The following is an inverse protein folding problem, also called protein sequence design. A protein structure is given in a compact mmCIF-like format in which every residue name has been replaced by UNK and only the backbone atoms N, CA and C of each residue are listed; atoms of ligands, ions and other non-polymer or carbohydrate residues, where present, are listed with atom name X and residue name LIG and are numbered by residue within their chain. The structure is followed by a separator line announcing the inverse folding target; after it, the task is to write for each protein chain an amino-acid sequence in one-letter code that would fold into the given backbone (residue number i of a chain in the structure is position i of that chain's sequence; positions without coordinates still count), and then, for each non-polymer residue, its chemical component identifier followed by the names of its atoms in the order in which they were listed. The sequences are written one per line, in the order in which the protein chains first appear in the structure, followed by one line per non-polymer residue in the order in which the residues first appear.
data_IF_420690842364
#
_entry.id   IF_420690842364
#
_cell.length_a   1.000
_cell.length_b   1.000
_cell.length_c   1.000
_cell.angle_alpha   90.00
_cell.angle_beta   90.00
_cell.angle_gamma   90.00
#
_symmetry.space_group_name_H-M   'P 1'
#
loop_
_entity.id
_entity.type
_entity.pdbx_description
1 polymer ?
#
# COMPACT_ATOMS: atom_id res chain seq x y z
N UNK A 1 -19.38 6.35 59.10
CA UNK A 1 -20.60 7.68 58.66
C UNK A 1 -21.12 7.36 60.06
N UNK A 2 -21.19 8.86 60.54
CA UNK A 2 -21.39 10.12 59.56
C UNK A 2 -20.44 10.93 60.87
N UNK A 3 -20.02 11.92 60.23
CA UNK A 3 -20.91 13.53 60.41
C UNK A 3 -19.63 14.64 59.58
N UNK A 4 -21.02 15.34 58.58
CA UNK A 4 -20.58 17.10 58.20
C UNK A 4 -19.11 17.05 58.24
N UNK A 5 -18.93 17.79 56.77
CA UNK A 5 -18.27 19.12 56.60
C UNK A 5 -19.17 20.10 55.78
N UNK A 6 -19.57 21.07 56.02
CA UNK A 6 -19.90 21.83 55.65
C UNK A 6 -18.97 22.77 55.06
N UNK A 7 -19.25 23.49 53.41
CA UNK A 7 -18.15 24.32 52.72
C UNK A 7 -19.34 25.72 53.20
N UNK A 8 -18.45 26.72 54.33
CA UNK A 8 -19.03 27.86 53.87
C UNK A 8 -18.27 28.54 52.36
N UNK A 9 -19.17 29.12 51.66
CA UNK A 9 -18.56 30.31 51.13
C UNK A 9 -19.20 31.28 51.02
N UNK A 10 -17.65 31.94 51.04
CA UNK A 10 -17.51 33.36 51.61
C UNK A 10 -18.46 34.12 50.18
N UNK A 11 -19.10 34.97 50.49
CA UNK A 11 -19.73 35.89 49.16
C UNK A 11 -19.78 37.48 49.73
N UNK A 12 -18.98 38.39 48.65
CA UNK A 12 -18.72 39.75 48.89
C UNK A 12 -20.31 40.44 48.89
N UNK A 13 -20.30 42.02 49.55
CA UNK A 13 -21.34 42.61 49.22
C UNK A 13 -22.36 42.47 47.87
N UNK A 14 -21.86 42.43 46.43
CA UNK A 14 -22.42 42.50 45.47
C UNK A 14 -22.74 40.87 44.74
N UNK A 15 -22.23 40.00 45.22
CA UNK A 15 -23.25 38.60 45.40
C UNK A 15 -21.73 37.80 43.86
N UNK A 16 -21.11 37.98 44.25
CA UNK A 16 -20.01 37.58 42.64
C UNK A 16 -19.10 36.47 44.05
N UNK A 17 -19.18 34.96 43.53
CA UNK A 17 -17.98 33.92 44.01
C UNK A 17 -17.45 34.06 43.81
N UNK A 18 -15.97 34.30 44.35
CA UNK A 18 -14.85 34.44 44.47
C UNK A 18 -14.16 33.01 44.27
N UNK A 19 -14.09 32.69 42.83
CA UNK A 19 -13.02 31.59 42.97
C UNK A 19 -11.51 31.79 43.40
N UNK A 20 -11.30 31.26 44.80
CA UNK A 20 -10.07 30.63 45.23
C UNK A 20 -9.36 30.07 44.10
N UNK A 21 -7.72 30.37 43.69
CA UNK A 21 -7.07 29.49 43.79
C UNK A 21 -5.57 29.86 43.40
N UNK A 22 -5.08 29.82 44.62
CA UNK A 22 -3.35 29.87 44.75
C UNK A 22 -3.11 28.33 45.56
N UNK A 23 -1.70 27.58 45.42
CA UNK A 23 -0.58 27.82 45.08
C UNK A 23 -0.17 26.58 44.66
N UNK A 24 1.32 26.13 44.35
CA UNK A 24 1.96 27.07 44.72
C UNK A 24 3.39 26.75 43.19
N UNK A 25 4.32 27.47 42.69
CA UNK A 25 5.54 28.01 41.66
C UNK A 25 6.26 26.50 42.01
N UNK A 26 6.48 26.05 40.96
CA UNK A 26 8.36 25.42 41.32
C UNK A 26 8.89 25.34 39.52
N UNK A 27 9.34 26.21 39.66
CA UNK A 27 10.96 26.41 38.54
C UNK A 27 11.14 25.32 38.93
N UNK A 28 11.90 24.78 37.61
CA UNK A 28 13.18 23.41 37.24
C UNK A 28 12.95 24.06 35.56
N UNK A 29 13.87 24.58 35.24
CA UNK A 29 14.31 24.82 33.70
C UNK A 29 15.11 23.61 33.56
N UNK A 30 14.93 22.76 32.41
CA UNK A 30 15.79 22.14 31.50
C UNK A 30 14.81 22.02 30.13
N UNK A 31 16.04 22.64 29.05
CA UNK A 31 15.96 22.73 27.60
C UNK A 31 15.78 21.97 27.43
N UNK A 32 14.51 21.08 26.57
CA UNK A 32 14.35 20.04 25.16
C UNK A 32 13.61 21.01 24.14
N UNK A 33 14.55 20.19 23.07
CA UNK A 33 14.73 20.87 21.69
C UNK A 33 13.23 20.97 21.25
N UNK A 34 12.72 21.94 20.49
CA UNK A 34 11.84 21.88 19.51
C UNK A 34 12.23 21.05 18.00
N UNK A 35 10.74 20.17 18.29
CA UNK A 35 10.59 18.87 17.49
C UNK A 35 9.50 19.57 16.77
N UNK A 36 9.72 20.11 15.63
CA UNK A 36 8.61 20.85 15.16
C UNK A 36 7.66 19.43 14.61
N UNK A 37 6.47 19.21 14.41
CA UNK A 37 5.74 17.80 14.08
C UNK A 37 4.90 19.37 13.28
N UNK A 38 5.49 19.06 11.89
CA UNK A 38 4.19 19.73 10.95
C UNK A 38 3.53 18.56 10.96
N UNK A 39 2.10 19.15 11.31
CA UNK A 39 0.89 18.25 10.79
C UNK A 39 0.60 18.04 9.55
N UNK A 40 0.74 16.52 9.29
CA UNK A 40 0.81 16.26 7.86
C UNK A 40 -0.82 16.23 7.47
N UNK A 41 -1.73 16.89 7.06
CA UNK A 41 -3.03 16.98 7.11
C UNK A 41 -2.61 15.72 5.36
N UNK A 42 -2.90 14.74 5.57
CA UNK A 42 -3.31 13.78 4.16
C UNK A 42 -4.75 13.45 4.50
N UNK A 43 -5.36 14.65 3.81
CA UNK A 43 -6.69 14.79 2.59
C UNK A 43 -6.20 13.38 1.82
N UNK A 44 -6.66 12.28 1.90
CA UNK A 44 -6.83 11.39 1.22
C UNK A 44 -7.54 11.37 -0.15
N UNK A 45 -7.19 11.86 -1.41
CA UNK A 45 -7.83 12.23 -2.26
C UNK A 45 -7.58 10.91 -3.17
N UNK A 46 -8.67 10.08 -3.08
CA UNK A 46 -8.94 8.83 -3.78
C UNK A 46 -8.59 8.92 -5.58
N UNK A 47 -8.03 10.00 -5.76
CA UNK A 47 -7.28 10.04 -7.00
C UNK A 47 -5.76 10.42 -7.26
N UNK A 48 -5.37 10.24 -6.23
CA UNK A 48 -3.89 10.42 -6.63
C UNK A 48 -3.06 8.98 -7.39
N UNK A 49 -3.93 7.81 -7.24
CA UNK A 49 -2.99 7.08 -8.43
C UNK A 49 -3.45 6.87 -10.22
N UNK A 50 -4.12 7.73 -10.24
CA UNK A 50 -4.35 8.26 -11.81
C UNK A 50 -2.88 8.76 -12.62
N UNK A 51 -2.50 8.18 -13.47
CA UNK A 51 -0.98 8.54 -14.43
C UNK A 51 -1.26 8.92 -15.82
N UNK A 52 -1.48 10.00 -16.10
CA UNK A 52 -0.87 10.49 -17.43
C UNK A 52 -0.17 10.01 -18.51
N UNK A 53 0.06 10.01 -19.41
CA UNK A 53 1.03 9.78 -20.26
C UNK A 53 2.50 10.81 -19.95
N UNK A 54 2.23 11.91 -19.91
CA UNK A 54 3.44 12.75 -19.76
C UNK A 54 4.65 12.42 -18.13
N UNK A 55 3.65 12.51 -17.18
CA UNK A 55 3.83 12.45 -15.86
C UNK A 55 4.75 11.29 -15.56
N UNK A 56 4.43 10.08 -16.27
CA UNK A 56 5.31 8.88 -16.60
C UNK A 56 6.42 9.10 -17.26
N UNK A 57 6.30 9.44 -18.70
CA UNK A 57 7.36 10.08 -19.42
C UNK A 57 8.39 10.66 -18.48
N UNK A 58 7.70 12.07 -17.89
CA UNK A 58 8.43 12.82 -16.93
C UNK A 58 9.10 11.64 -15.76
N UNK A 59 8.86 10.83 -15.09
CA UNK A 59 9.20 9.82 -14.49
C UNK A 59 10.75 8.97 -14.94
N UNK A 60 10.02 8.88 -15.97
CA UNK A 60 11.49 7.88 -16.76
C UNK A 60 12.67 8.60 -16.82
N UNK A 61 12.07 9.70 -17.46
CA UNK A 61 13.21 10.67 -17.68
C UNK A 61 14.15 11.18 -16.49
N UNK A 62 13.38 11.96 -15.43
CA UNK A 62 14.24 11.99 -14.23
C UNK A 62 14.85 11.06 -13.89
N UNK A 63 14.01 10.15 -13.75
CA UNK A 63 15.16 8.36 -13.29
C UNK A 63 16.12 8.11 -14.16
N UNK A 64 16.11 8.19 -15.49
CA UNK A 64 17.16 8.42 -17.06
C UNK A 64 18.71 9.53 -16.02
N UNK A 65 17.96 10.55 -16.59
CA UNK A 65 18.85 11.64 -15.90
C UNK A 65 19.56 11.64 -14.30
N UNK A 66 18.65 10.77 -13.39
CA UNK A 66 19.38 10.86 -12.06
C UNK A 66 19.74 9.57 -11.41
N UNK A 67 20.33 8.51 -12.74
CA UNK A 67 20.66 7.51 -11.96
C UNK A 67 21.38 6.99 -11.43
N UNK A 68 22.45 7.12 -11.63
CA UNK A 68 23.30 7.00 -10.93
C UNK A 68 22.97 7.64 -9.25
N UNK A 69 22.34 8.93 -8.87
CA UNK A 69 22.51 9.08 -7.61
C UNK A 69 21.39 8.04 -7.17
N UNK A 70 20.65 7.32 -8.28
CA UNK A 70 19.16 6.44 -7.30
C UNK A 70 20.60 4.76 -6.96
N UNK A 71 21.48 4.83 -7.96
CA UNK A 71 22.48 4.07 -7.37
C UNK A 71 23.14 4.09 -6.10
N UNK A 72 23.40 5.49 -5.53
CA UNK A 72 24.70 6.00 -4.69
C UNK A 72 23.40 5.59 -3.48
N UNK A 73 24.24 4.63 -2.37
CA UNK A 73 23.39 4.88 -1.13
C UNK A 73 23.71 5.99 -0.39
N UNK A 74 24.59 7.14 -0.54
CA UNK A 74 24.58 8.04 0.38
C UNK A 74 23.28 9.43 0.50
N UNK A 75 22.88 9.01 -0.97
CA UNK A 75 21.78 9.72 -1.28
C UNK A 75 20.27 9.15 -1.06
N UNK A 76 19.83 10.12 -0.34
CA UNK A 76 18.46 9.04 0.17
C UNK A 76 17.39 9.01 -1.01
N UNK A 77 16.70 7.85 -1.32
CA UNK A 77 15.99 7.99 -2.84
C UNK A 77 14.49 8.44 -2.76
N UNK A 78 14.09 8.45 -1.47
CA UNK A 78 12.78 9.22 -1.08
C UNK A 78 13.30 10.76 -1.30
N UNK A 79 14.54 11.32 -1.43
CA UNK A 79 14.19 12.88 -1.54
C UNK A 79 14.28 12.67 -3.19
N UNK A 80 14.81 12.42 -3.72
CA UNK A 80 14.80 11.82 -5.81
C UNK A 80 12.80 11.41 -6.16
N UNK A 81 12.65 10.58 -5.25
CA UNK A 81 11.35 10.45 -5.46
C UNK A 81 10.54 11.66 -5.22
N UNK A 82 10.56 12.42 -3.89
CA UNK A 82 9.84 13.46 -3.58
C UNK A 82 10.11 14.67 -4.45
N UNK A 83 11.33 14.85 -5.23
CA UNK A 83 11.63 15.48 -6.22
C UNK A 83 10.63 15.55 -7.36
N UNK A 84 10.24 14.17 -7.45
CA UNK A 84 9.54 13.89 -9.11
C UNK A 84 8.03 14.20 -8.65
N UNK A 85 7.61 14.02 -7.24
CA UNK A 85 6.39 13.76 -6.80
C UNK A 85 5.66 15.38 -6.90
N UNK A 86 6.79 16.16 -6.08
CA UNK A 86 6.48 17.56 -6.09
C UNK A 86 6.59 18.15 -7.61
N UNK A 87 6.58 17.73 -8.99
CA UNK A 87 6.79 18.59 -9.80
C UNK A 87 5.91 17.88 -10.72
N UNK A 88 4.81 16.18 -10.88
CA UNK A 88 3.62 15.84 -11.09
C UNK A 88 2.63 15.80 -10.49
N UNK A 89 2.88 16.50 -8.81
CA UNK A 89 1.36 16.76 -7.98
C UNK A 89 1.23 15.33 -7.16
N UNK A 90 2.17 14.31 -7.21
CA UNK A 90 2.23 12.94 -6.74
C UNK A 90 3.02 12.88 -5.82
N UNK A 91 2.75 11.83 -4.91
CA UNK A 91 3.19 11.59 -3.23
C UNK A 91 4.73 10.57 -3.93
N UNK A 92 5.77 10.89 -3.23
CA UNK A 92 6.87 10.17 -3.33
C UNK A 92 6.51 8.45 -3.20
N UNK A 93 6.20 7.98 -2.87
CA UNK A 93 5.91 6.53 -2.29
C UNK A 93 5.15 5.93 -3.70
N UNK A 94 3.96 6.61 -4.36
CA UNK A 94 3.65 6.47 -5.82
C UNK A 94 4.70 6.84 -6.86
N UNK A 95 5.15 7.54 -7.14
CA UNK A 95 7.01 7.46 -7.68
C UNK A 95 7.37 6.62 -7.95
N UNK A 96 8.01 5.66 -6.41
CA UNK A 96 8.37 4.81 -6.20
C UNK A 96 7.56 3.33 -7.16
N UNK A 97 6.33 3.42 -6.88
CA UNK A 97 5.11 2.24 -6.86
C UNK A 97 5.13 1.95 -8.09
N UNK A 98 4.75 3.68 -8.91
CA UNK A 98 4.83 3.51 -10.11
C UNK A 98 5.94 2.83 -10.52
N UNK A 99 7.35 3.49 -10.74
CA UNK A 99 8.29 3.38 -11.39
C UNK A 99 8.36 1.56 -11.07
N UNK A 100 8.32 0.87 -9.92
CA UNK A 100 8.37 -0.25 -9.64
C UNK A 100 7.69 -1.38 -10.95
N UNK A 101 6.44 -0.68 -11.07
CA UNK A 101 5.61 -1.60 -11.87
C UNK A 101 6.11 -1.29 -13.17
N UNK A 102 6.24 -0.07 -13.58
CA UNK A 102 6.55 -0.01 -15.05
C UNK A 102 7.72 -1.34 -15.34
N UNK A 103 8.80 -1.37 -14.29
CA UNK A 103 9.79 -2.47 -14.36
C UNK A 103 9.67 -3.20 -14.41
N UNK A 104 8.62 -3.58 -13.64
CA UNK A 104 8.02 -5.07 -13.47
C UNK A 104 7.37 -5.84 -15.21
N UNK A 105 6.39 -4.51 -15.84
CA UNK A 105 6.16 -4.77 -17.15
C UNK A 105 6.94 -5.15 -18.18
N UNK A 106 8.09 -4.04 -18.08
CA UNK A 106 9.43 -4.14 -19.03
C UNK A 106 9.68 -5.98 -18.64
N UNK A 107 9.94 -6.05 -17.44
CA UNK A 107 11.24 -7.36 -17.21
C UNK A 107 9.96 -8.69 -17.68
N UNK A 108 8.67 -8.41 -17.65
CA UNK A 108 7.30 -9.23 -18.65
C UNK A 108 7.85 -9.26 -19.97
N UNK A 109 8.33 -8.18 -20.46
CA UNK A 109 7.91 -7.56 -22.18
C UNK A 109 8.93 -8.68 -22.37
N UNK A 110 10.36 -8.11 -22.28
CA UNK A 110 11.81 -8.92 -22.26
C UNK A 110 11.54 -10.36 -22.37
N UNK A 111 11.21 -10.84 -21.49
CA UNK A 111 10.97 -12.25 -21.21
C UNK A 111 10.02 -12.87 -22.16
N UNK A 112 9.00 -12.57 -23.13
CA UNK A 112 7.91 -12.62 -23.52
C UNK A 112 9.02 -12.80 -25.02
N UNK A 113 9.40 -11.55 -25.55
CA UNK A 113 10.22 -11.63 -26.94
C UNK A 113 11.01 -12.67 -26.38
N UNK A 114 11.97 -12.61 -25.47
CA UNK A 114 12.80 -14.00 -25.60
C UNK A 114 12.28 -15.41 -25.85
N UNK A 115 11.16 -16.11 -25.69
CA UNK A 115 10.50 -16.77 -25.67
C UNK A 115 9.72 -16.78 -26.56
N UNK A 116 8.86 -16.25 -27.55
CA UNK A 116 8.32 -16.17 -28.28
C UNK A 116 9.10 -15.64 -30.14
N UNK A 117 10.01 -15.14 -29.70
CA UNK A 117 11.31 -14.61 -30.74
C UNK A 117 10.78 -12.98 -30.80
N UNK A 118 10.71 -12.71 -32.15
CA UNK A 118 10.60 -11.19 -32.98
C UNK A 118 8.91 -10.93 -33.05
N UNK A 119 8.33 -10.79 -32.01
CA UNK A 119 7.12 -10.00 -31.81
C UNK A 119 7.66 -8.70 -31.29
N UNK A 120 7.08 -7.67 -32.09
CA UNK A 120 7.41 -6.12 -31.81
C UNK A 120 6.82 -6.01 -30.71
N UNK A 121 7.51 -5.48 -29.66
CA UNK A 121 6.64 -4.76 -28.83
C UNK A 121 6.26 -3.52 -28.66
N UNK A 122 4.63 -2.81 -28.46
CA UNK A 122 4.28 -1.98 -28.83
C UNK A 122 4.13 -0.89 -27.42
N UNK A 123 4.34 -1.32 -26.62
CA UNK A 123 4.38 -0.41 -25.42
C UNK A 123 5.33 0.77 -25.29
N UNK A 124 4.62 1.90 -24.86
CA UNK A 124 5.59 3.27 -24.94
C UNK A 124 6.54 3.70 -24.23
N UNK A 125 6.60 3.18 -23.34
CA UNK A 125 8.16 3.20 -22.27
C UNK A 125 8.77 2.27 -22.88
N UNK A 126 9.07 1.73 -23.49
CA UNK A 126 9.70 0.27 -23.91
C UNK A 126 11.20 1.09 -23.96
N UNK A 127 11.54 1.72 -24.96
CA UNK A 127 12.50 2.62 -25.37
C UNK A 127 13.29 3.16 -24.46
N UNK A 128 12.66 4.20 -23.38
CA UNK A 128 12.76 4.43 -22.44
C UNK A 128 12.97 3.72 -21.30
N UNK A 129 12.38 2.58 -20.93
CA UNK A 129 12.91 1.59 -19.53
C UNK A 129 14.02 0.81 -19.98
N UNK A 130 13.96 0.34 -21.67
CA UNK A 130 15.59 -0.08 -22.13
C UNK A 130 16.64 0.69 -21.86
N UNK A 131 16.78 1.39 -22.21
CA UNK A 131 17.66 2.94 -21.68
C UNK A 131 18.21 3.03 -20.29
N UNK A 132 17.14 3.06 -19.47
CA UNK A 132 17.54 2.99 -17.90
C UNK A 132 17.94 1.90 -17.74
N UNK A 133 17.81 0.29 -18.41
CA UNK A 133 18.01 -0.72 -17.33
C UNK A 133 19.12 -2.04 -18.07
N UNK A 134 19.24 -1.60 -19.26
CA UNK A 134 20.13 -2.17 -20.11
C UNK A 134 21.57 -2.48 -19.77
N UNK A 135 21.74 -1.46 -18.53
CA UNK A 135 23.46 -1.20 -18.39
C UNK A 135 22.90 -2.81 -16.83
N UNK A 136 22.06 -2.93 -16.12
CA UNK A 136 22.11 -3.79 -15.38
C UNK A 136 22.42 -5.28 -15.16
N UNK A 137 23.05 -5.76 -14.79
CA UNK A 137 23.38 -6.49 -14.92
C UNK A 137 22.64 -8.29 -14.68
N UNK A 138 21.60 -8.03 -13.89
CA UNK A 138 20.81 -8.94 -13.77
C UNK A 138 19.83 -8.69 -15.57
N UNK A 139 19.47 -7.76 -15.72
CA UNK A 139 18.70 -7.30 -17.32
C UNK A 139 19.71 -7.97 -18.26
N UNK A 140 21.08 -7.37 -18.14
CA UNK A 140 21.76 -8.00 -19.29
C UNK A 140 21.74 -9.65 -19.70
N UNK A 141 21.76 -10.11 -17.91
CA UNK A 141 21.75 -11.86 -18.34
C UNK A 141 20.25 -12.15 -18.92
N UNK A 142 19.21 -11.40 -18.86
CA UNK A 142 17.63 -11.58 -19.56
C UNK A 142 18.12 -11.62 -20.95
N UNK A 143 18.41 -10.21 -21.51
CA UNK A 143 18.57 -10.09 -23.01
C UNK A 143 19.59 -10.67 -23.25
N UNK A 144 20.82 -11.74 -22.99
CA UNK A 144 21.91 -12.16 -23.69
C UNK A 144 20.78 -13.45 -24.79
N UNK A 145 21.39 -13.51 -26.34
CA UNK A 145 20.80 -14.66 -26.84
C UNK A 145 20.80 -16.17 -25.70
N UNK A 146 20.24 -17.02 -25.91
CA UNK A 146 20.15 -17.95 -25.20
C UNK A 146 21.10 -19.17 -26.51
N UNK A 147 22.56 -19.54 -26.17
CA UNK A 147 23.58 -20.07 -26.92
C UNK A 147 22.24 -21.58 -27.51
N UNK A 148 22.32 -21.20 -29.08
CA UNK A 148 22.32 -22.33 -30.33
C UNK A 148 22.76 -22.99 -29.93
N UNK A 149 22.16 -23.86 -29.16
CA UNK A 149 23.00 -25.43 -29.19
C UNK A 149 23.29 -25.98 -30.60
N UNK A 150 24.53 -25.68 -31.42
CA UNK A 150 24.74 -26.71 -32.55
C UNK A 150 23.47 -27.69 -33.43
N UNK A 151 23.08 -28.13 -34.11
CA UNK A 151 22.15 -29.13 -33.89
C UNK A 151 23.45 -29.74 -34.99
N UNK A 152 23.52 -31.02 -33.94
CA UNK A 152 25.10 -31.94 -33.83
C UNK A 152 24.56 -32.65 -35.32
N UNK A 153 25.18 -32.27 -35.96
CA UNK A 153 25.15 -33.20 -37.11
C UNK A 153 25.61 -34.27 -37.03
N UNK A 154 24.49 -35.86 -37.94
CA UNK A 154 24.91 -36.54 -37.96
C UNK A 154 26.09 -37.25 -38.55
N UNK A 155 26.58 -38.25 -37.49
CA UNK A 155 27.63 -38.81 -37.53
C UNK A 155 27.05 -40.21 -36.78
N UNK A 156 26.92 -41.37 -37.62
CA UNK A 156 26.31 -42.59 -36.93
C UNK A 156 27.15 -43.75 -36.03
N UNK A 157 26.43 -44.66 -35.27
CA UNK A 157 26.76 -45.70 -34.40
C UNK A 157 26.84 -45.71 -33.02
N UNK A 158 25.52 -46.64 -32.33
CA UNK A 158 25.42 -47.79 -32.48
C UNK A 158 24.17 -47.96 -31.39
N UNK A 159 23.31 -48.80 -31.86
CA UNK A 159 22.37 -49.36 -30.82
C UNK A 159 21.47 -48.58 -29.97
N UNK A 160 20.33 -48.64 -30.55
CA UNK A 160 18.88 -49.06 -29.45
C UNK A 160 17.80 -49.51 -30.49
N UNK A 161 17.59 -50.99 -30.81
CA UNK A 161 16.29 -51.63 -31.62
C UNK A 161 14.67 -50.72 -31.69
N UNK A 162 14.54 -50.60 -33.15
CA UNK A 162 13.04 -50.22 -33.33
C UNK A 162 12.17 -51.06 -32.84
N UNK A 163 10.81 -50.74 -32.29
CA UNK A 163 9.88 -51.55 -32.72
C UNK A 163 8.75 -50.48 -32.82
N UNK A 164 8.30 -50.60 -34.40
CA UNK A 164 7.26 -49.98 -34.68
C UNK A 164 5.64 -50.90 -34.48
N UNK A 165 5.36 -50.85 -34.12
CA UNK A 165 3.78 -51.54 -34.58
C UNK A 165 2.57 -50.03 -34.89
N UNK A 166 1.79 -50.37 -36.08
CA UNK A 166 0.94 -50.08 -36.30
C UNK A 166 -0.64 -50.01 -36.32
N UNK A 167 -1.65 -48.55 -36.02
CA UNK A 167 -2.60 -48.74 -36.34
C UNK A 167 -4.03 -47.38 -35.37
N UNK A 168 -4.15 -47.08 -36.28
CA UNK A 168 -5.46 -46.15 -36.35
C UNK A 168 -5.57 -45.50 -35.34
N UNK A 169 -6.11 -44.03 -35.92
CA UNK A 169 -7.29 -43.05 -35.47
C UNK A 169 -8.02 -43.40 -35.40
N UNK A 170 -9.13 -42.65 -34.24
CA UNK A 170 -10.39 -42.81 -33.47
C UNK A 170 -10.41 -41.35 -32.38
N UNK A 171 -11.45 -40.34 -32.57
CA UNK A 171 -11.61 -39.38 -32.13
C UNK A 171 -12.24 -39.00 -30.89
N UNK A 172 -12.14 -38.55 -29.36
CA UNK A 172 -12.62 -37.84 -28.90
C UNK A 172 -13.65 -38.27 -28.05
N UNK A 173 -13.73 -38.00 -26.76
CA UNK A 173 -13.54 -36.80 -25.36
C UNK A 173 -13.86 -37.56 -24.46
N UNK A 174 -12.87 -38.04 -23.37
CA UNK A 174 -13.29 -38.30 -21.43
C UNK A 174 -12.07 -38.21 -20.98
N UNK A 175 -12.64 -37.37 -19.62
CA UNK A 175 -11.34 -37.35 -18.55
C UNK A 175 -11.08 -38.78 -17.74
N UNK A 176 -9.60 -38.02 -17.35
CA UNK A 176 -9.30 -38.48 -16.35
C UNK A 176 -7.41 -38.91 -16.25
N UNK A 177 -6.63 -38.86 -15.59
CA UNK A 177 -5.42 -39.30 -14.62
C UNK A 177 -4.69 -39.94 -15.29
N UNK A 178 -3.61 -40.01 -15.21
CA UNK A 178 -2.29 -39.53 -14.16
C UNK A 178 -0.75 -39.51 -15.52
N UNK A 179 0.02 -38.71 -15.42
CA UNK A 179 1.34 -38.70 -15.13
C UNK A 179 2.25 -37.47 -15.11
N UNK A 180 2.95 -37.43 -13.62
CA UNK A 180 4.15 -37.66 -13.28
C UNK A 180 5.12 -36.72 -14.27
N UNK A 181 5.29 -35.65 -13.38
CA UNK A 181 5.58 -34.81 -13.60
C UNK A 181 6.53 -33.14 -12.61
N UNK A 182 7.94 -33.65 -11.91
CA UNK A 182 8.73 -32.45 -11.81
C UNK A 182 8.20 -31.38 -10.76
N UNK A 183 8.13 -31.54 -9.34
CA UNK A 183 8.08 -31.33 -8.72
C UNK A 183 8.68 -29.25 -8.52
N UNK A 184 7.58 -28.84 -8.54
CA UNK A 184 7.17 -27.28 -7.23
C UNK A 184 5.88 -26.83 -7.24
N UNK A 185 4.82 -27.50 -7.25
CA UNK A 185 3.33 -27.02 -6.51
C UNK A 185 3.62 -25.92 -5.28
N UNK A 186 3.79 -26.99 -4.70
CA UNK A 186 4.03 -26.77 -3.07
C UNK A 186 3.80 -25.66 -2.37
N UNK A 187 4.78 -24.70 -2.87
CA UNK A 187 5.44 -23.33 -2.11
C UNK A 187 4.26 -21.76 -3.12
N UNK A 188 4.03 -22.33 -3.85
CA UNK A 188 2.97 -21.36 -4.67
C UNK A 188 1.63 -21.49 -3.78
N UNK A 189 0.92 -22.59 -3.85
CA UNK A 189 -0.04 -22.89 -3.16
C UNK A 189 -0.12 -22.49 -1.92
N UNK A 190 0.96 -22.40 -0.95
CA UNK A 190 0.72 -22.54 0.48
C UNK A 190 0.88 -21.03 0.66
N UNK A 191 1.36 -20.27 -0.22
CA UNK A 191 1.43 -18.45 -0.73
C UNK A 191 0.11 -17.76 -1.19
N UNK A 192 -0.41 -18.21 -1.59
CA UNK A 192 -2.26 -18.08 -1.95
C UNK A 192 -3.14 -18.62 -0.39
N UNK A 193 -2.90 -19.55 0.09
CA UNK A 193 -3.79 -19.75 1.35
C UNK A 193 -3.41 -18.63 2.33
N UNK A 194 -2.16 -18.07 2.81
CA UNK A 194 -1.58 -17.41 3.26
C UNK A 194 -1.97 -15.95 3.38
N UNK A 195 -2.21 -15.59 1.91
CA UNK A 195 -3.24 -14.23 1.78
C UNK A 195 -4.40 -14.39 1.56
N UNK A 196 -4.95 -15.40 1.13
CA UNK A 196 -6.34 -15.72 1.44
C UNK A 196 -6.87 -15.49 2.62
N UNK A 197 -6.44 -16.06 3.69
CA UNK A 197 -6.42 -16.55 5.43
C UNK A 197 -6.16 -14.68 6.31
N UNK A 198 -5.39 -14.30 5.52
CA UNK A 198 -4.95 -12.61 5.72
C UNK A 198 -6.11 -11.94 5.19
N UNK A 199 -7.05 -12.10 4.16
CA UNK A 199 -7.92 -11.65 3.70
C UNK A 199 -9.15 -11.82 4.30
N UNK A 200 -9.44 -12.89 4.66
CA UNK A 200 -10.46 -13.29 5.38
C UNK A 200 -10.26 -12.35 7.15
N UNK A 201 -9.52 -12.68 7.48
CA UNK A 201 -8.97 -11.62 8.89
C UNK A 201 -9.10 -10.22 8.73
N UNK A 202 -8.72 -9.66 8.10
CA UNK A 202 -9.21 -7.99 7.48
C UNK A 202 -10.48 -7.76 7.50
N UNK A 203 -11.25 -8.51 6.72
CA UNK A 203 -12.60 -8.39 6.19
C UNK A 203 -13.11 -8.88 7.66
N UNK A 204 -12.91 -9.53 8.76
CA UNK A 204 -13.74 -10.18 9.93
C UNK A 204 -13.55 -8.98 10.76
N UNK A 205 -12.00 -8.20 11.10
CA UNK A 205 -11.59 -7.10 11.63
C UNK A 205 -12.57 -5.92 11.10
N UNK A 206 -12.86 -5.72 10.09
CA UNK A 206 -13.76 -4.68 9.50
C UNK A 206 -15.19 -4.93 10.16
N UNK A 207 -15.40 -6.27 9.37
CA UNK A 207 -17.00 -6.61 10.11
C UNK A 207 -17.07 -6.22 11.83
N UNK A 208 -16.15 -6.33 12.33
CA UNK A 208 -16.11 -6.59 13.99
C UNK A 208 -16.37 -5.15 14.83
N UNK A 209 -15.02 -4.10 13.79
CA UNK A 209 -15.15 -2.61 13.92
C UNK A 209 -16.70 -2.28 13.44
N UNK A 210 -17.05 -2.38 12.30
CA UNK A 210 -18.29 -1.78 12.02
C UNK A 210 -19.46 -1.95 13.21
N UNK A 211 -19.52 -3.28 13.53
CA UNK A 211 -20.30 -3.40 14.73
C UNK A 211 -19.96 -2.76 16.20
N UNK A 212 -18.77 -2.34 16.48
CA UNK A 212 -18.71 -1.66 17.05
C UNK A 212 -18.63 0.02 17.02
N UNK A 213 -18.76 0.77 15.78
CA UNK A 213 -19.03 1.92 15.34
C UNK A 213 -20.68 1.90 15.42
N UNK A 214 -21.08 1.25 15.09
CA UNK A 214 -23.02 1.38 14.89
C UNK A 214 -23.12 0.89 16.76
N UNK A 215 -22.83 -0.03 17.40
CA UNK A 215 -23.01 0.47 18.68
C UNK A 215 -22.45 1.90 19.66
N UNK A 216 -21.35 2.07 19.11
CA UNK A 216 -20.84 3.64 19.51
C UNK A 216 -21.80 4.77 18.64
N UNK A 217 -22.10 4.61 17.84
CA UNK A 217 -23.35 5.23 17.47
C UNK A 217 -24.30 5.38 17.93
N UNK A 218 -24.90 4.45 18.46
CA UNK A 218 -25.93 3.75 19.47
C UNK A 218 -26.47 4.89 20.85
N UNK A 219 -24.95 4.41 21.18
CA UNK A 219 -24.91 5.08 22.51
C UNK A 219 -24.65 6.90 22.50
N UNK A 220 -24.06 7.20 21.40
CA UNK A 220 -24.17 8.63 21.39
C UNK A 220 -25.67 9.19 21.20
N UNK A 221 -26.52 8.45 20.14
CA UNK A 221 -27.65 8.66 19.79
C UNK A 221 -28.47 9.31 21.30
N UNK A 222 -28.36 8.10 22.07
CA UNK A 222 -29.58 8.03 22.99
C UNK A 222 -28.52 8.99 24.20
N UNK A 223 -27.12 9.70 23.97
CA UNK A 223 -26.60 10.40 25.08
C UNK A 223 -27.30 11.79 24.75
N UNK A 224 -27.54 11.94 23.45
CA UNK A 224 -27.49 13.39 22.85
C UNK A 224 -29.02 13.20 22.93
N UNK A 225 -30.15 12.30 23.15
CA UNK A 225 -31.58 12.39 23.02
C UNK A 225 -31.63 13.07 24.70
N UNK A 226 -30.86 12.26 26.03
CA UNK A 226 -31.07 12.68 27.18
C UNK A 226 -30.44 14.20 27.34
N UNK A 227 -29.02 14.99 26.48
CA UNK A 227 -28.75 16.26 26.41
C UNK A 227 -30.38 17.40 26.24
N UNK A 228 -30.61 16.88 25.06
CA UNK A 228 -31.82 17.32 24.56
C UNK A 228 -32.94 17.48 25.29
N UNK A 229 -33.21 16.07 26.15
CA UNK A 229 -34.30 16.13 27.10
C UNK A 229 -34.15 17.05 28.44
N UNK A 230 -33.46 16.71 28.76
CA UNK A 230 -32.39 17.87 30.26
C UNK A 230 -32.85 19.27 29.42
N UNK A 231 -31.82 19.99 28.23
CA UNK A 231 -31.78 21.48 28.09
C UNK A 231 -33.61 21.64 27.47
N UNK A 232 -34.21 20.88 27.54
CA UNK A 232 -35.66 21.29 26.92
C UNK A 232 -36.24 21.27 28.57
N UNK A 233 -36.48 20.53 29.32
CA UNK A 233 -36.92 20.67 30.61
C UNK A 233 -36.41 21.77 31.25
N UNK A 234 -34.96 22.45 31.48
CA UNK A 234 -34.45 23.28 31.88
C UNK A 234 -35.19 25.19 31.08
N UNK A 235 -35.39 25.18 29.42
CA UNK A 235 -36.04 26.27 29.21
C UNK A 235 -37.49 25.97 29.69
N UNK A 236 -38.36 25.11 30.02
CA UNK A 236 -39.53 24.89 30.17
C UNK A 236 -39.38 25.77 31.56
N UNK A 237 -38.50 24.97 32.97
CA UNK A 237 -38.43 25.84 33.74
C UNK A 237 -38.31 26.96 33.88
N UNK A 238 -36.91 27.48 33.48
CA UNK A 238 -36.73 29.16 33.07
C UNK A 238 -38.07 29.75 32.59
N UNK A 239 -38.58 29.41 31.70
CA UNK A 239 -40.31 30.27 31.11
C UNK A 239 -40.82 29.99 32.44
N UNK A 240 -41.18 29.51 32.74
CA UNK A 240 -41.86 29.29 34.06
C UNK A 240 -42.08 30.09 35.43
N UNK A 241 -40.52 30.54 35.70
CA UNK A 241 -39.87 31.46 36.41
C UNK A 241 -39.91 33.09 36.02
N UNK A 242 -40.27 33.17 34.50
CA UNK A 242 -40.23 34.58 33.96
C UNK A 242 -42.00 34.85 34.51
N UNK A 243 -43.06 34.19 34.36
CA UNK A 243 -44.31 34.66 34.69
C UNK A 243 -44.50 34.68 36.02
#
# INVERSE_FOLDING_TARGET
MDVNEIIEIAVNENGEVLKSSNNPVLEKKENVGEDNQEEFNIEETENDDHWNHSDTRYLLQFYAENKEKFRNNKIKKKDLWRQIGSKIGKADYLCDRKFRNLKGTYLKLIRRKRKVGSTPIRWPYFSLMHDILKEDVNIKKILKPIPTIPALNSTRNEGLFLVVSPYANKSTPACSTDNEGGTTPNLRRRKFDKYRQLAEEIKQRQKSMEVKIDKMNEILMKSNEIQETRNRLLQQYLEQMKK
#
